data_IF_645712858419
#
_entry.id   IF_645712858419
#
_cell.length_a   1.000
_cell.length_b   1.000
_cell.length_c   1.000
_cell.angle_alpha   90.00
_cell.angle_beta   90.00
_cell.angle_gamma   90.00
#
_symmetry.space_group_name_H-M   'P 1'
#
loop_
_entity.id
_entity.type
_entity.pdbx_description
1 polymer ?
#
# COMPACT_ATOMS: atom_id res chain seq x y z
N UNK A 1 -26.48 -33.24 -12.04
CA UNK A 1 -25.04 -32.62 -12.69
C UNK A 1 -24.99 -32.37 -14.24
N UNK A 2 -25.16 -33.70 -15.34
CA UNK A 2 -25.20 -33.33 -16.26
C UNK A 2 -25.92 -32.44 -17.15
N UNK A 3 -27.24 -32.23 -16.37
CA UNK A 3 -27.92 -30.43 -17.02
C UNK A 3 -27.62 -29.45 -16.38
N UNK A 4 -26.44 -29.39 -15.48
CA UNK A 4 -25.83 -28.30 -14.67
C UNK A 4 -25.19 -27.43 -16.23
N UNK A 5 -23.92 -28.99 -16.34
CA UNK A 5 -22.33 -28.69 -16.82
C UNK A 5 -23.73 -28.08 -18.53
N UNK A 6 -24.75 -28.63 -18.77
CA UNK A 6 -25.39 -28.60 -20.24
C UNK A 6 -26.04 -27.28 -20.43
N UNK A 7 -26.48 -26.63 -19.46
CA UNK A 7 -26.72 -25.28 -19.80
C UNK A 7 -26.06 -24.45 -19.41
N UNK A 8 -24.53 -24.46 -18.26
CA UNK A 8 -23.26 -24.01 -18.92
C UNK A 8 -23.03 -23.55 -20.25
N UNK A 9 -22.82 -24.66 -20.49
CA UNK A 9 -22.09 -24.63 -21.84
C UNK A 9 -22.98 -24.43 -23.08
N UNK A 10 -24.59 -24.39 -22.89
CA UNK A 10 -25.38 -23.59 -23.87
C UNK A 10 -25.03 -21.96 -23.47
N UNK A 11 -25.04 -21.47 -22.29
CA UNK A 11 -24.88 -20.17 -22.00
C UNK A 11 -23.82 -19.69 -22.50
N UNK A 12 -22.51 -20.36 -22.29
CA UNK A 12 -20.67 -20.18 -22.99
C UNK A 12 -21.00 -19.86 -24.82
N UNK A 13 -21.42 -20.87 -25.15
CA UNK A 13 -21.91 -20.35 -26.77
C UNK A 13 -22.90 -19.40 -27.05
N UNK A 14 -24.10 -19.26 -26.47
CA UNK A 14 -24.91 -17.86 -26.33
C UNK A 14 -23.76 -16.48 -26.81
N UNK A 15 -23.03 -16.48 -25.34
CA UNK A 15 -22.01 -15.29 -25.24
C UNK A 15 -20.86 -15.14 -25.96
N UNK A 16 -20.10 -16.11 -26.89
CA UNK A 16 -19.68 -16.25 -27.91
C UNK A 16 -20.28 -15.90 -29.19
N UNK A 17 -21.51 -16.10 -29.43
CA UNK A 17 -22.10 -15.49 -30.21
C UNK A 17 -22.43 -13.94 -30.21
N UNK A 18 -23.07 -13.61 -29.20
CA UNK A 18 -23.45 -12.43 -28.71
C UNK A 18 -21.89 -11.38 -29.10
N UNK A 19 -20.47 -11.95 -28.40
CA UNK A 19 -19.19 -10.97 -28.17
C UNK A 19 -18.81 -10.85 -29.33
N UNK A 20 -19.20 -11.82 -30.58
CA UNK A 20 -18.53 -12.26 -32.06
C UNK A 20 -19.87 -11.22 -32.82
N UNK A 21 -20.77 -11.17 -32.71
CA UNK A 21 -22.11 -9.77 -33.59
C UNK A 21 -21.72 -8.50 -33.34
N UNK A 22 -21.55 -8.32 -31.66
CA UNK A 22 -21.20 -7.15 -31.08
C UNK A 22 -19.31 -6.71 -30.49
N UNK A 23 -19.25 -7.32 -31.43
CA UNK A 23 -17.31 -7.05 -31.06
C UNK A 23 -16.81 -5.76 -30.82
N UNK A 24 -17.13 -4.67 -31.14
CA UNK A 24 -16.59 -3.76 -30.98
C UNK A 24 -16.99 -2.83 -29.96
N UNK A 25 -19.16 -2.93 -29.31
CA UNK A 25 -19.07 -2.76 -28.33
C UNK A 25 -18.92 -3.02 -27.02
N UNK A 26 -18.23 -4.78 -27.48
CA UNK A 26 -17.58 -5.89 -25.83
C UNK A 26 -16.27 -5.40 -25.85
N UNK A 27 -15.75 -4.91 -26.49
CA UNK A 27 -13.92 -4.15 -26.53
C UNK A 27 -14.48 -3.17 -26.21
N UNK A 28 -15.10 -2.10 -26.19
CA UNK A 28 -15.36 -0.69 -25.85
C UNK A 28 -15.63 -1.48 -23.97
N UNK A 29 -16.47 -1.86 -23.90
CA UNK A 29 -17.45 -2.35 -22.61
C UNK A 29 -16.28 -2.79 -21.69
N UNK A 30 -15.50 -3.56 -22.39
CA UNK A 30 -14.00 -4.25 -21.64
C UNK A 30 -12.98 -3.71 -21.03
N UNK A 31 -12.96 -2.19 -21.99
CA UNK A 31 -11.80 -1.34 -21.94
C UNK A 31 -12.13 -0.43 -21.18
N UNK A 32 -13.72 -0.34 -20.86
CA UNK A 32 -14.67 0.60 -20.06
C UNK A 32 -13.79 0.05 -18.82
N UNK A 33 -14.58 -0.64 -18.54
CA UNK A 33 -14.11 -1.86 -17.09
C UNK A 33 -12.99 -1.67 -17.00
N UNK A 34 -11.98 -1.78 -17.97
CA UNK A 34 -10.54 -2.13 -17.36
C UNK A 34 -10.32 -1.10 -16.86
N UNK A 35 -10.17 -0.07 -17.51
CA UNK A 35 -10.16 1.75 -17.29
C UNK A 35 -10.22 2.05 -15.97
N UNK A 36 -11.45 1.52 -15.67
CA UNK A 36 -12.38 2.29 -14.23
C UNK A 36 -11.54 1.42 -13.12
N UNK A 37 -10.92 0.09 -12.94
CA UNK A 37 -9.98 -0.95 -12.11
C UNK A 37 -8.65 -0.02 -12.77
N UNK A 38 -8.31 0.33 -13.22
CA UNK A 38 -6.51 0.56 -13.98
C UNK A 38 -6.59 2.27 -13.32
N UNK A 39 -7.84 3.16 -13.28
CA UNK A 39 -7.90 4.29 -12.80
C UNK A 39 -8.14 4.37 -10.86
N UNK A 40 -7.91 3.49 -9.89
CA UNK A 40 -7.80 3.32 -8.79
C UNK A 40 -6.45 2.86 -8.52
N UNK A 41 -5.55 2.96 -9.46
CA UNK A 41 -4.47 1.95 -8.86
C UNK A 41 -3.65 3.50 -8.62
N UNK A 42 -3.44 4.66 -8.94
CA UNK A 42 -2.81 6.10 -7.95
C UNK A 42 -3.21 6.31 -6.58
N UNK A 43 -4.52 5.38 -6.39
CA UNK A 43 -5.27 5.38 -4.70
C UNK A 43 -4.42 4.17 -4.05
N UNK A 44 -3.84 3.39 -4.50
CA UNK A 44 -3.40 2.44 -3.54
C UNK A 44 -2.00 3.24 -2.81
N UNK A 45 -2.47 3.04 -1.50
CA UNK A 45 -1.35 3.31 -0.21
C UNK A 45 -1.10 2.28 0.26
N UNK A 46 0.60 2.49 -0.09
CA UNK A 46 1.16 1.05 1.03
C UNK A 46 1.87 2.07 1.98
N UNK A 47 0.99 1.09 3.51
CA UNK A 47 2.07 1.34 4.59
C UNK A 47 2.93 0.06 4.84
N UNK A 48 4.06 0.74 4.45
CA UNK A 48 5.21 0.09 4.99
C UNK A 48 5.74 0.41 6.44
N UNK A 49 4.98 0.82 7.09
CA UNK A 49 5.37 1.42 8.83
C UNK A 49 5.27 -0.40 9.31
N UNK A 50 5.98 -0.37 10.82
CA UNK A 50 5.69 -1.75 11.35
C UNK A 50 4.59 -1.56 12.29
N UNK A 51 3.56 -0.38 12.34
CA UNK A 51 3.21 -0.12 13.35
C UNK A 51 1.80 -0.54 12.54
N UNK A 52 1.83 -0.74 11.20
CA UNK A 52 0.70 -1.68 10.41
C UNK A 52 0.29 -2.62 10.96
N UNK A 53 1.18 -3.43 11.65
CA UNK A 53 1.34 -4.78 11.87
C UNK A 53 0.06 -4.73 13.70
N UNK A 54 0.57 -3.86 14.01
CA UNK A 54 -0.51 -3.46 15.13
C UNK A 54 -2.33 -3.30 14.81
N UNK A 55 -3.31 -4.02 16.15
CA UNK A 55 -4.66 -3.46 15.42
C UNK A 55 -5.16 -2.45 15.43
N UNK A 56 -6.16 -1.70 14.56
CA UNK A 56 -5.56 -0.41 14.44
C UNK A 56 -6.90 0.29 15.85
N UNK A 57 -7.33 0.15 16.12
CA UNK A 57 -7.50 0.56 18.13
C UNK A 57 -6.77 -0.22 18.95
N UNK A 58 -5.53 -0.13 19.10
CA UNK A 58 -4.65 -0.90 19.86
C UNK A 58 -4.58 1.06 21.03
N UNK A 59 -4.66 0.74 22.12
CA UNK A 59 -4.31 2.12 22.88
C UNK A 59 -2.54 2.11 22.59
N UNK A 60 -1.64 1.12 22.44
CA UNK A 60 -0.66 1.25 22.28
C UNK A 60 -0.11 2.38 21.12
N UNK A 61 -0.98 2.22 20.09
CA UNK A 61 -0.84 3.24 18.92
C UNK A 61 -0.94 4.19 19.51
N UNK A 62 -2.03 4.91 19.95
CA UNK A 62 -2.76 6.20 20.68
C UNK A 62 -1.34 6.73 21.46
N UNK A 63 -0.45 5.56 22.43
CA UNK A 63 0.36 5.99 23.38
C UNK A 63 1.51 6.28 22.61
N UNK A 64 1.98 5.56 21.42
CA UNK A 64 3.05 6.01 20.66
C UNK A 64 2.82 6.78 19.59
N UNK A 65 1.92 7.27 18.81
CA UNK A 65 1.98 8.82 18.34
C UNK A 65 2.00 9.98 19.04
N UNK A 66 1.38 9.96 20.21
CA UNK A 66 1.89 10.82 21.52
C UNK A 66 3.57 11.02 21.65
N UNK A 67 3.86 10.27 21.97
CA UNK A 67 5.39 10.11 22.31
C UNK A 67 5.95 10.44 20.98
N UNK A 68 5.37 10.19 19.64
CA UNK A 68 6.11 10.52 18.14
C UNK A 68 6.08 12.15 18.47
N UNK A 69 4.61 12.53 18.62
CA UNK A 69 4.76 13.79 18.58
C UNK A 69 5.42 14.58 18.93
N UNK A 70 5.52 14.39 20.30
CA UNK A 70 6.19 15.42 21.80
C UNK A 70 7.96 15.22 21.35
N UNK A 71 8.46 14.36 20.92
CA UNK A 71 9.99 14.03 20.92
C UNK A 71 10.52 13.59 19.48
N UNK A 72 9.59 13.66 18.22
CA UNK A 72 9.85 13.06 16.89
C UNK A 72 9.63 11.59 17.24
N UNK A 73 10.25 10.90 15.85
CA UNK A 73 10.35 9.67 15.91
C UNK A 73 11.79 9.30 16.66
N UNK A 74 11.72 7.99 17.12
CA UNK A 74 12.80 7.40 17.77
C UNK A 74 14.22 7.00 17.04
N UNK A 75 15.00 8.88 15.87
CA UNK A 75 15.87 8.75 15.42
C UNK A 75 17.19 8.84 15.72
N UNK A 76 17.62 8.23 15.88
CA UNK A 76 18.81 8.32 16.71
C UNK A 76 19.84 9.46 15.96
N UNK A 77 19.81 10.45 16.31
CA UNK A 77 20.59 12.07 16.33
C UNK A 77 22.26 11.21 16.44
N UNK A 78 23.07 11.02 15.42
CA UNK A 78 24.58 11.04 16.07
C UNK A 78 25.14 12.04 15.79
N UNK A 79 25.65 12.73 16.31
CA UNK A 79 26.94 13.86 16.46
C UNK A 79 28.23 13.03 16.56
N UNK A 80 28.45 13.54 15.41
CA UNK A 80 29.99 13.07 15.07
C UNK A 80 30.75 14.01 15.42
N UNK A 81 31.80 14.63 16.39
CA UNK A 81 32.86 15.33 16.57
C UNK A 81 34.29 14.59 16.57
N UNK A 82 35.10 15.47 15.82
CA UNK A 82 36.30 14.52 15.41
C UNK A 82 37.80 15.60 16.04
N UNK A 83 37.76 15.57 17.29
CA UNK A 83 38.99 16.62 17.85
C UNK A 83 40.37 16.12 17.88
N UNK A 84 41.22 16.92 17.32
CA UNK A 84 42.68 16.54 17.48
C UNK A 84 43.12 15.46 18.49
N UNK A 85 42.44 15.87 19.30
CA UNK A 85 42.83 14.65 21.04
C UNK A 85 41.58 15.08 22.15
N UNK A 86 40.40 13.73 22.08
CA UNK A 86 39.56 13.56 22.83
C UNK A 86 39.92 14.16 24.44
N UNK A 87 40.74 13.91 24.34
CA UNK A 87 40.87 14.49 26.27
C UNK A 87 41.39 15.94 26.79
N UNK A 88 41.34 16.82 25.57
CA UNK A 88 41.89 18.54 25.65
C UNK A 88 40.77 19.09 26.32
N UNK A 89 41.15 19.80 27.68
CA UNK A 89 39.92 20.09 28.61
C UNK A 89 38.76 21.56 27.25
N UNK A 90 39.44 22.00 26.63
CA UNK A 90 38.80 22.82 25.36
C UNK A 90 37.42 21.94 24.69
N UNK A 91 37.75 20.74 24.93
CA UNK A 91 36.71 19.80 23.95
C UNK A 91 35.72 18.96 24.98
N UNK A 92 36.49 18.89 25.95
CA UNK A 92 35.70 18.44 27.61
C UNK A 92 34.51 19.61 27.73
N UNK A 93 34.86 20.53 28.15
CA UNK A 93 34.18 22.01 28.19
C UNK A 93 33.38 22.07 27.07
N UNK A 94 32.91 21.56 26.05
CA UNK A 94 31.81 21.75 24.60
C UNK A 94 30.95 20.76 24.31
N UNK A 95 31.21 19.79 25.16
CA UNK A 95 30.04 18.63 25.53
C UNK A 95 29.10 19.06 26.32
#
# INVERSE_FOLDING_TARGET
MKTLIANIEKQFEKLGYFIFARRWTVILVALLIFGALASQVTNIVIDTSNEAFLEPDDPILTQYDAFRDQFGRDEVVVVAIQPKDVFERQFLERL
#
